data_IF_624436498024
#
_entry.id   IF_624436498024
#
_cell.length_a   1.000
_cell.length_b   1.000
_cell.length_c   1.000
_cell.angle_alpha   90.00
_cell.angle_beta   90.00
_cell.angle_gamma   90.00
#
_symmetry.space_group_name_H-M   'P 1'
#
loop_
_entity.id
_entity.type
_entity.pdbx_description
1 polymer ?
#
# COMPACT_ATOMS: atom_id res chain seq x y z
N UNK A 1 -21.58 6.47 13.19
CA UNK A 1 -20.65 6.81 12.22
C UNK A 1 -20.54 5.39 10.85
N UNK A 2 -20.40 6.18 9.40
CA UNK A 2 -20.71 5.21 8.25
C UNK A 2 -19.18 4.17 8.26
N UNK A 3 -18.91 2.96 8.65
CA UNK A 3 -18.06 2.11 8.58
C UNK A 3 -17.08 1.87 7.12
N UNK A 4 -17.40 2.63 6.25
CA UNK A 4 -16.53 3.14 5.39
C UNK A 4 -15.79 4.23 5.45
N UNK A 5 -16.26 5.36 5.88
CA UNK A 5 -15.94 6.52 6.06
C UNK A 5 -14.52 6.46 7.05
N UNK A 6 -15.09 5.82 7.73
CA UNK A 6 -13.79 4.91 8.86
C UNK A 6 -12.75 4.09 8.24
N UNK A 7 -12.73 3.62 7.39
CA UNK A 7 -11.63 2.95 6.56
C UNK A 7 -11.22 3.79 5.77
N UNK A 8 -11.43 4.93 4.71
CA UNK A 8 -10.95 5.68 4.19
C UNK A 8 -10.26 6.76 4.86
N UNK A 9 -10.67 7.27 6.07
CA UNK A 9 -10.04 8.34 7.34
C UNK A 9 -8.75 7.51 8.10
N UNK A 10 -8.92 6.12 8.48
CA UNK A 10 -7.52 5.70 8.55
C UNK A 10 -7.01 5.17 7.47
N UNK A 11 -7.05 5.22 6.44
CA UNK A 11 -5.91 4.84 5.08
C UNK A 11 -5.19 6.39 5.07
N UNK A 12 -6.05 7.45 5.10
CA UNK A 12 -5.38 8.76 5.08
C UNK A 12 -4.60 9.24 5.82
N UNK A 13 -5.12 8.89 7.29
CA UNK A 13 -4.10 9.04 8.28
C UNK A 13 -2.76 7.85 8.21
N UNK A 14 -2.69 6.61 7.79
CA UNK A 14 -1.49 6.03 7.64
C UNK A 14 -0.80 6.76 6.35
N UNK A 15 -1.32 7.23 5.07
CA UNK A 15 -0.66 7.81 4.06
C UNK A 15 0.17 9.09 4.40
N UNK A 16 -0.20 9.83 5.46
CA UNK A 16 0.08 11.25 5.78
C UNK A 16 1.56 10.87 6.69
N UNK A 17 0.99 10.00 8.08
CA UNK A 17 2.19 9.21 8.46
C UNK A 17 3.22 8.80 7.80
N UNK A 18 2.96 8.07 6.56
CA UNK A 18 3.65 7.73 5.14
C UNK A 18 4.78 8.54 4.70
N UNK A 19 3.85 9.66 4.25
CA UNK A 19 4.55 11.46 3.68
C UNK A 19 5.50 11.61 4.79
N UNK A 20 5.24 11.64 6.04
CA UNK A 20 5.90 12.52 7.79
C UNK A 20 7.44 11.38 8.21
N UNK A 21 7.53 10.09 7.06
CA UNK A 21 8.37 9.34 7.45
C UNK A 21 9.63 9.08 6.36
N UNK A 22 10.11 10.02 6.82
CA UNK A 22 11.53 10.01 5.87
C UNK A 22 12.60 9.22 5.93
N UNK A 23 13.12 8.85 7.32
CA UNK A 23 14.08 8.57 8.02
C UNK A 23 14.06 6.65 7.81
N UNK A 24 12.87 6.33 7.98
CA UNK A 24 12.61 4.54 7.98
C UNK A 24 11.90 4.05 7.07
N UNK A 25 12.71 3.58 5.90
CA UNK A 25 12.03 3.17 4.49
C UNK A 25 11.07 1.34 4.71
N UNK A 26 11.67 1.16 6.14
CA UNK A 26 10.79 0.17 5.71
C UNK A 26 9.50 -0.08 6.90
N UNK A 27 9.75 0.70 8.04
CA UNK A 27 8.44 1.65 8.61
C UNK A 27 7.27 1.98 7.67
N UNK A 28 7.94 3.04 6.50
CA UNK A 28 7.13 3.55 5.50
C UNK A 28 6.32 2.44 4.61
N UNK A 29 6.88 1.18 4.15
CA UNK A 29 6.53 0.67 3.43
C UNK A 29 5.18 -0.31 4.41
N UNK A 30 5.95 -0.52 5.64
CA UNK A 30 4.42 -1.25 6.50
C UNK A 30 3.64 0.07 6.83
N UNK A 31 3.24 0.98 6.73
CA UNK A 31 2.27 2.04 6.62
C UNK A 31 1.70 2.12 5.53
N UNK A 32 2.12 2.07 3.90
CA UNK A 32 1.79 1.68 2.65
C UNK A 32 1.59 0.34 2.77
N UNK A 33 1.45 -0.51 3.36
CA UNK A 33 0.42 -1.65 3.34
C UNK A 33 -1.02 -1.64 3.83
N UNK A 34 -0.67 -1.11 5.01
CA UNK A 34 -1.48 -0.71 5.95
C UNK A 34 -3.06 0.28 4.69
N UNK A 35 -2.28 0.97 4.49
CA UNK A 35 -3.11 2.29 3.49
C UNK A 35 -3.59 0.95 2.40
N UNK A 36 -3.27 0.30 1.56
CA UNK A 36 -3.86 -0.93 1.09
C UNK A 36 -4.97 -1.23 1.82
N UNK A 37 -4.57 -2.17 2.52
CA UNK A 37 -5.22 -3.05 3.47
C UNK A 37 -7.02 -2.34 3.92
N UNK A 38 -6.82 -1.16 4.29
CA UNK A 38 -7.73 -0.38 4.74
C UNK A 38 -8.87 0.08 2.69
N UNK A 39 -8.23 0.52 2.32
CA UNK A 39 -8.54 0.83 0.67
C UNK A 39 -9.39 -0.57 0.26
N UNK A 40 -8.77 -1.23 0.37
CA UNK A 40 -9.41 -2.79 -0.35
C UNK A 40 -10.53 -3.15 0.53
N UNK A 41 -10.62 -3.03 2.45
CA UNK A 41 -11.91 -2.77 3.00
C UNK A 41 -12.70 -1.86 2.83
N UNK A 42 -12.73 -0.63 1.86
CA UNK A 42 -13.88 0.09 2.12
C UNK A 42 -14.39 0.37 0.46
N UNK A 43 -13.15 -0.68 -0.69
CA UNK A 43 -13.92 -1.36 -1.85
C UNK A 43 -14.71 -2.26 -2.05
N UNK A 44 -14.67 -3.31 -0.84
CA UNK A 44 -15.81 -4.01 -0.44
C UNK A 44 -16.97 -4.22 0.62
N UNK A 45 -16.23 -2.75 1.11
CA UNK A 45 -18.16 -2.16 1.79
C UNK A 45 -18.75 -1.31 0.39
N UNK A 46 -17.64 -0.55 -0.30
CA UNK A 46 -18.88 -0.01 -1.13
C UNK A 46 -19.51 -0.72 -2.20
N UNK A 47 -18.84 -1.74 -2.61
CA UNK A 47 -19.56 -2.70 -3.52
C UNK A 47 -20.76 -3.07 -2.60
N UNK A 48 -20.92 -3.60 -1.04
CA UNK A 48 -21.90 -4.65 -0.64
C UNK A 48 -23.34 -3.15 -0.81
N UNK A 49 -22.52 -2.20 -0.88
CA UNK A 49 -23.17 -0.42 -0.68
C UNK A 49 -23.94 -0.18 -2.06
N UNK A 50 -23.69 -0.88 -2.84
CA UNK A 50 -24.36 -0.16 -3.72
C UNK A 50 -23.16 1.34 -4.81
N UNK A 51 -22.01 1.74 -3.88
CA UNK A 51 -21.57 2.64 -3.82
C UNK A 51 -20.28 3.01 -4.66
N UNK A 52 -19.93 4.13 -5.53
CA UNK A 52 -18.90 4.32 -6.75
C UNK A 52 -17.62 3.52 -5.68
N UNK A 53 -16.62 3.14 -6.20
CA UNK A 53 -15.77 2.40 -5.54
C UNK A 53 -14.73 3.71 -5.33
N UNK A 54 -13.76 3.68 -3.90
CA UNK A 54 -12.69 4.76 -3.81
C UNK A 54 -11.81 4.23 -4.77
N UNK A 55 -10.99 5.51 -5.24
CA UNK A 55 -10.01 5.13 -5.76
C UNK A 55 -8.63 4.49 -4.92
N UNK A 56 -7.81 3.85 -6.16
CA UNK A 56 -6.87 2.59 -5.38
C UNK A 56 -5.98 3.39 -5.64
N UNK A 57 -5.39 4.26 -6.06
CA UNK A 57 -4.27 5.56 -6.38
C UNK A 57 -2.91 4.76 -6.10
N UNK A 58 -2.94 4.41 -4.45
CA UNK A 58 -1.67 4.51 -4.39
C UNK A 58 -1.30 2.82 -4.56
N UNK A 59 -1.49 2.24 -5.39
CA UNK A 59 -1.25 0.95 -5.55
C UNK A 59 0.03 0.85 -6.55
N UNK A 60 -0.03 1.99 -7.82
CA UNK A 60 1.02 1.55 -8.64
C UNK A 60 2.55 1.81 -7.82
N UNK A 61 3.14 2.52 -7.02
CA UNK A 61 4.31 2.68 -6.18
C UNK A 61 5.25 1.35 -5.66
N UNK A 62 4.03 0.42 -5.03
CA UNK A 62 4.56 -0.98 -4.24
C UNK A 62 5.61 -1.76 -5.23
N UNK A 63 5.29 -1.93 -6.13
CA UNK A 63 5.38 -2.68 -7.36
C UNK A 63 6.64 -2.58 -7.74
N UNK A 64 7.39 -1.78 -8.19
CA UNK A 64 8.32 -1.71 -8.74
C UNK A 64 9.88 -1.61 -8.78
N UNK A 65 10.19 -2.29 -6.82
CA UNK A 65 11.57 -2.85 -6.55
C UNK A 65 12.00 -3.84 -6.12
N UNK A 66 11.16 -4.61 -6.75
CA UNK A 66 11.54 -6.23 -6.39
C UNK A 66 12.39 -6.93 -7.33
N UNK A 67 12.84 -6.10 -9.06
CA UNK A 67 13.78 -6.66 -9.88
C UNK A 67 14.63 -5.86 -9.95
N UNK A 68 16.08 -6.49 -10.25
CA UNK A 68 17.61 -5.69 -9.52
C UNK A 68 18.01 -6.40 -8.12
N UNK A 69 18.04 -7.59 -7.64
CA UNK A 69 19.75 -7.72 -8.26
C UNK A 69 19.38 -9.31 -8.14
N UNK A 70 19.37 -10.08 -9.06
CA UNK A 70 19.47 -12.01 -9.15
C UNK A 70 21.04 -11.54 -9.69
N UNK A 71 21.94 -11.06 -9.32
CA UNK A 71 23.79 -11.55 -10.09
C UNK A 71 23.94 -12.71 -9.30
N UNK A 72 24.03 -13.63 -10.18
CA UNK A 72 24.49 -15.18 -9.82
C UNK A 72 25.88 -14.48 -9.59
N UNK A 73 26.21 -14.83 -8.29
CA UNK A 73 27.71 -14.69 -7.82
C UNK A 73 28.08 -16.42 -8.33
N UNK A 74 29.04 -16.20 -9.00
CA UNK A 74 30.23 -17.66 -10.08
C UNK A 74 29.40 -18.99 -10.79
N UNK A 75 30.04 -18.96 -11.71
CA UNK A 75 30.28 -20.42 -11.85
C UNK A 75 31.75 -20.49 -12.59
N UNK A 76 32.74 -21.08 -11.85
CA UNK A 76 34.25 -21.01 -12.35
C UNK A 76 33.98 -21.96 -13.44
N UNK A 77 34.63 -22.27 -14.54
CA UNK A 77 35.44 -23.24 -15.05
C UNK A 77 35.95 -22.69 -16.23
N UNK A 78 36.79 -23.05 -16.97
CA UNK A 78 37.80 -24.61 -16.59
C UNK A 78 38.98 -24.61 -17.35
#
# INVERSE_FOLDING_TARGET
MNLLAGYLERARQFELLAGETKDDPRFKRMLLRQVVAYRMLAVKRADKLHLPRPSLTALRTVHRKNRIERRPLVACRA
#
